data_IF_569091557035
#
_entry.id   IF_569091557035
#
_cell.length_a   1.000
_cell.length_b   1.000
_cell.length_c   1.000
_cell.angle_alpha   90.00
_cell.angle_beta   90.00
_cell.angle_gamma   90.00
#
_symmetry.space_group_name_H-M   'P 1'
#
loop_
_entity.id
_entity.type
_entity.pdbx_description
1 polymer ?
#
# COMPACT_ATOMS: atom_id res chain seq x y z
N UNK A 1 -5.80 -21.53 6.76
CA UNK A 1 -6.73 -22.22 6.45
C UNK A 1 -5.99 -23.58 6.01
N UNK A 2 -6.33 -25.06 6.65
CA UNK A 2 -5.62 -26.07 5.77
C UNK A 2 -6.57 -26.37 4.51
N UNK A 3 -5.96 -26.63 3.35
CA UNK A 3 -6.74 -27.05 2.35
C UNK A 3 -7.68 -28.80 2.26
N UNK A 4 -8.62 -29.11 2.48
CA UNK A 4 -9.61 -29.95 1.87
C UNK A 4 -8.83 -31.32 1.77
N UNK A 5 -8.80 -32.37 2.07
CA UNK A 5 -7.86 -33.59 1.69
C UNK A 5 -8.48 -33.75 0.45
N UNK A 6 -9.21 -34.10 -0.04
CA UNK A 6 -10.28 -34.59 -1.05
C UNK A 6 -10.86 -33.53 -2.10
N UNK A 7 -10.60 -32.49 -2.18
CA UNK A 7 -11.56 -31.42 -3.12
C UNK A 7 -9.84 -31.16 -3.87
N UNK A 8 -10.49 -31.04 -4.97
CA UNK A 8 -9.06 -30.56 -6.35
C UNK A 8 -9.15 -28.92 -6.12
N UNK A 9 -10.46 -28.63 -5.81
CA UNK A 9 -10.63 -26.72 -5.95
C UNK A 9 -11.85 -26.39 -4.43
N UNK A 10 -11.79 -25.69 -4.03
CA UNK A 10 -12.45 -24.80 -2.77
C UNK A 10 -13.02 -23.55 -2.83
N UNK A 11 -14.03 -23.02 -2.19
CA UNK A 11 -14.62 -21.64 -2.25
C UNK A 11 -13.74 -21.19 -1.08
N UNK A 12 -13.10 -20.23 -1.18
CA UNK A 12 -12.40 -19.39 0.12
C UNK A 12 -13.39 -18.49 0.72
N UNK A 13 -13.77 -17.22 0.02
CA UNK A 13 -14.92 -16.63 -0.01
C UNK A 13 -16.43 -16.58 -0.39
N UNK A 14 -17.21 -15.73 0.17
CA UNK A 14 -18.13 -15.57 -0.51
C UNK A 14 -18.77 -13.66 -0.76
N UNK A 15 -18.29 -13.98 -2.34
CA UNK A 15 -17.74 -12.91 -3.14
C UNK A 15 -20.00 -12.38 -3.20
N UNK A 16 -19.79 -10.80 -3.24
CA UNK A 16 -21.13 -9.63 -3.41
C UNK A 16 -21.42 -9.84 -5.20
N UNK A 17 -22.38 -9.59 -5.50
CA UNK A 17 -22.66 -9.51 -6.82
C UNK A 17 -21.73 -8.19 -7.39
N UNK A 18 -20.85 -8.07 -8.54
CA UNK A 18 -20.17 -6.94 -8.65
C UNK A 18 -18.53 -7.11 -8.29
N UNK A 19 -18.41 -7.85 -6.98
CA UNK A 19 -16.84 -7.72 -6.18
C UNK A 19 -15.71 -8.45 -6.88
N UNK A 20 -15.00 -8.51 -6.66
CA UNK A 20 -13.67 -8.93 -7.12
C UNK A 20 -12.64 -8.81 -5.64
N UNK A 21 -11.51 -10.24 -5.86
CA UNK A 21 -10.47 -10.03 -5.86
C UNK A 21 -9.42 -9.50 -5.94
N UNK A 22 -8.94 -8.23 -5.29
CA UNK A 22 -8.02 -7.81 -5.52
C UNK A 22 -6.37 -8.29 -4.85
N UNK A 23 -6.69 -9.06 -4.02
CA UNK A 23 -4.77 -9.36 -3.79
C UNK A 23 -5.62 -10.25 -2.38
N UNK A 24 -4.67 -11.71 -2.18
CA UNK A 24 -4.44 -12.32 -1.70
C UNK A 24 -2.86 -12.21 -0.53
N UNK A 25 -2.91 -13.03 0.35
CA UNK A 25 -1.33 -13.10 0.97
C UNK A 25 -1.36 -13.55 2.20
N UNK A 26 -0.67 -13.99 3.46
CA UNK A 26 -0.44 -14.61 4.21
C UNK A 26 0.08 -13.89 5.27
N UNK A 27 -0.59 -13.98 6.28
CA UNK A 27 0.14 -12.62 7.74
C UNK A 27 0.21 -13.44 9.13
N UNK A 28 0.55 -12.95 9.55
CA UNK A 28 0.44 -13.42 10.99
C UNK A 28 0.10 -12.10 12.05
N UNK A 29 -0.50 -12.58 13.19
CA UNK A 29 -1.35 -11.62 13.77
C UNK A 29 -0.51 -10.00 14.13
N UNK A 30 0.92 -10.00 14.18
CA UNK A 30 1.77 -9.43 14.56
C UNK A 30 2.32 -8.43 13.46
N UNK A 31 1.98 -8.85 11.81
CA UNK A 31 1.87 -8.40 10.94
C UNK A 31 1.09 -7.21 10.55
N UNK A 32 1.76 -6.58 10.02
CA UNK A 32 0.54 -4.87 9.48
C UNK A 32 0.06 -5.09 8.08
N UNK A 33 -1.40 -4.58 8.04
CA UNK A 33 -2.11 -5.04 6.72
C UNK A 33 -2.57 -3.64 6.79
N UNK A 34 -2.37 -3.45 5.00
CA UNK A 34 -2.04 -1.95 4.72
C UNK A 34 -3.03 -1.83 3.29
N UNK A 35 -3.82 -0.68 3.29
CA UNK A 35 -4.87 -0.43 2.61
C UNK A 35 -4.32 1.10 1.84
N UNK A 36 -4.30 1.48 0.78
CA UNK A 36 -4.13 2.96 0.37
C UNK A 36 -5.13 2.24 -0.87
N UNK A 37 -6.24 3.33 -0.38
CA UNK A 37 -7.16 4.23 -1.62
C UNK A 37 -6.47 5.22 -2.88
N UNK A 38 -7.28 5.13 -4.16
CA UNK A 38 -6.95 6.40 -4.65
C UNK A 38 -6.64 7.44 -4.56
N UNK A 39 -7.38 8.16 -3.48
CA UNK A 39 -7.78 9.45 -2.81
C UNK A 39 -6.44 9.66 -1.92
N UNK A 40 -5.95 8.71 -2.12
CA UNK A 40 -4.57 8.74 -1.21
C UNK A 40 -4.84 8.72 0.51
N UNK A 41 -5.74 7.87 0.77
CA UNK A 41 -5.89 7.77 2.12
C UNK A 41 -5.61 6.11 2.32
N UNK A 42 -4.42 6.49 3.43
CA UNK A 42 -4.11 5.03 4.19
C UNK A 42 -4.33 4.65 5.40
N UNK A 43 -5.04 3.43 5.33
CA UNK A 43 -5.19 2.53 6.98
C UNK A 43 -4.22 1.47 6.99
N UNK A 44 -3.81 1.37 7.93
CA UNK A 44 -3.10 -0.08 8.71
C UNK A 44 -3.68 -0.01 10.00
N UNK A 45 -3.39 -1.26 10.42
CA UNK A 45 -3.90 -2.44 11.55
C UNK A 45 -2.91 -3.68 12.06
N UNK A 46 -3.20 -4.08 12.78
CA UNK A 46 -2.44 -5.58 12.84
C UNK A 46 -3.28 -6.64 12.67
N UNK A 47 -3.01 -7.26 11.89
CA UNK A 47 -3.62 -8.74 11.22
C UNK A 47 -4.30 -9.58 12.14
N UNK A 48 -4.08 -9.18 13.48
CA UNK A 48 -4.87 -10.25 14.66
C UNK A 48 -6.74 -9.52 15.11
N UNK A 49 -6.29 -8.06 14.12
CA UNK A 49 -8.07 -7.47 14.23
C UNK A 49 -8.81 -7.52 13.28
N UNK A 50 -8.48 -8.88 12.44
CA UNK A 50 -9.55 -9.53 11.45
C UNK A 50 -9.27 -11.30 11.88
N UNK A 51 -10.88 -11.59 13.07
CA UNK A 51 -11.19 -12.55 13.04
C UNK A 51 -10.67 -13.34 11.85
N UNK A 52 -10.63 -14.63 11.88
CA UNK A 52 -10.55 -16.34 11.15
C UNK A 52 -12.18 -15.95 11.20
N UNK A 53 -12.70 -15.82 9.67
CA UNK A 53 -13.94 -16.10 8.62
C UNK A 53 -14.12 -17.57 8.14
N UNK A 54 -15.10 -18.05 8.25
CA UNK A 54 -15.88 -19.30 7.49
C UNK A 54 -15.33 -19.59 6.20
N UNK A 55 -15.41 -20.25 5.46
CA UNK A 55 -15.23 -20.40 3.74
C UNK A 55 -16.29 -19.70 2.92
N UNK A 56 -17.53 -19.86 3.46
CA UNK A 56 -18.89 -19.20 3.17
C UNK A 56 -19.00 -18.18 3.67
N UNK A 57 -18.32 -17.26 4.16
CA UNK A 57 -18.35 -15.75 4.77
C UNK A 57 -18.14 -14.63 3.91
N UNK A 58 -18.87 -13.43 4.00
CA UNK A 58 -17.77 -12.69 3.15
C UNK A 58 -17.03 -11.62 3.67
N UNK A 59 -16.45 -11.88 4.58
CA UNK A 59 -15.27 -11.41 4.97
C UNK A 59 -15.65 -10.20 6.07
N UNK A 60 -14.59 -9.36 6.57
CA UNK A 60 -15.04 -8.09 7.06
C UNK A 60 -14.40 -7.19 6.43
N UNK A 61 -15.36 -5.70 6.82
CA UNK A 61 -14.89 -4.45 5.94
C UNK A 61 -13.41 -4.31 6.36
N UNK A 62 -12.19 -4.13 5.73
CA UNK A 62 -10.71 -3.46 6.07
C UNK A 62 -10.94 -2.08 5.92
N UNK A 63 -10.92 -1.27 4.84
CA UNK A 63 -11.21 0.24 4.90
C UNK A 63 -12.10 0.70 4.41
N UNK A 64 -12.75 2.16 5.17
CA UNK A 64 -14.00 2.58 4.89
C UNK A 64 -13.47 3.66 3.63
N UNK A 65 -13.89 3.47 2.39
CA UNK A 65 -13.31 4.43 0.99
C UNK A 65 -14.41 5.61 1.11
N UNK A 66 -13.93 6.29 0.23
CA UNK A 66 -14.46 7.88 0.22
C UNK A 66 -15.81 7.03 -0.98
N UNK A 67 -16.79 8.18 -1.63
CA UNK A 67 -17.26 7.89 -2.72
C UNK A 67 -16.62 7.98 -4.12
N UNK A 68 -16.70 7.13 -5.01
CA UNK A 68 -15.92 7.29 -6.11
C UNK A 68 -14.49 6.53 -6.27
N UNK A 69 -14.15 5.62 -5.05
CA UNK A 69 -12.64 5.62 -4.77
C UNK A 69 -12.28 4.14 -4.67
N UNK A 70 -11.76 3.57 -4.75
CA UNK A 70 -10.90 2.84 -4.84
C UNK A 70 -9.66 2.20 -4.03
N UNK A 71 -9.43 0.94 -3.78
CA UNK A 71 -8.54 0.18 -3.51
C UNK A 71 -7.49 -0.11 -4.33
N UNK A 72 -6.70 1.23 -3.77
CA UNK A 72 -4.85 1.21 -4.97
C UNK A 72 -4.31 0.00 -4.59
N UNK A 73 -3.98 -0.11 -3.76
CA UNK A 73 -3.11 -1.31 -2.84
C UNK A 73 -3.67 -1.81 -1.79
N UNK A 74 -3.20 -3.68 -1.46
CA UNK A 74 -3.64 -4.17 -0.20
C UNK A 74 -1.94 -4.67 0.01
N UNK A 75 -1.27 -4.44 1.05
CA UNK A 75 -0.01 -5.42 1.73
C UNK A 75 -0.24 -6.10 3.11
N UNK A 76 0.95 -6.57 3.01
CA UNK A 76 1.18 -6.70 4.06
C UNK A 76 2.74 -7.04 4.78
N UNK A 77 2.76 -5.93 5.45
CA UNK A 77 4.09 -5.74 6.55
C UNK A 77 4.75 -6.52 7.14
N UNK A 78 5.21 -7.02 7.20
CA UNK A 78 5.99 -8.34 8.51
C UNK A 78 6.84 -7.23 10.00
N UNK A 79 5.88 -7.83 11.10
CA UNK A 79 5.85 -6.42 12.01
C UNK A 79 7.83 -6.33 12.30
N UNK A 80 8.67 -7.57 11.67
CA UNK A 80 10.55 -6.51 12.12
C UNK A 80 10.27 -6.01 10.84
N UNK A 81 9.85 -5.28 9.97
CA UNK A 81 9.77 -4.78 9.00
C UNK A 81 9.40 -3.09 8.86
N UNK A 82 8.36 -3.32 10.31
CA UNK A 82 7.61 -1.65 10.33
C UNK A 82 8.80 -0.69 11.03
N UNK A 83 9.79 -1.29 12.04
CA UNK A 83 10.34 -0.02 12.50
C UNK A 83 11.65 0.40 10.94
N UNK A 84 11.83 1.96 10.76
CA UNK A 84 12.54 2.30 10.28
C UNK A 84 13.90 2.71 10.67
N UNK A 85 15.14 2.12 10.40
CA UNK A 85 16.26 2.44 10.95
C UNK A 85 16.98 2.58 9.94
N UNK A 86 18.46 2.96 10.51
CA UNK A 86 19.36 4.27 9.75
C UNK A 86 20.84 3.85 10.79
N UNK A 87 21.25 3.67 9.44
CA UNK A 87 22.91 3.09 10.37
C UNK A 87 24.06 3.79 9.50
N UNK A 88 24.74 5.04 9.97
CA UNK A 88 25.97 5.59 9.68
C UNK A 88 27.16 4.30 9.55
N UNK A 89 27.68 3.53 8.42
CA UNK A 89 28.87 2.35 8.91
C UNK A 89 30.04 3.55 8.98
N UNK A 90 31.38 2.74 9.39
CA UNK A 90 32.50 2.93 9.37
C UNK A 90 33.19 3.88 8.20
N UNK A 91 32.63 3.67 6.85
CA UNK A 91 33.23 4.34 5.98
C UNK A 91 32.41 5.61 5.56
N UNK A 92 31.20 6.07 6.00
CA UNK A 92 30.72 7.13 5.72
C UNK A 92 29.44 6.84 4.93
N UNK A 93 29.05 5.70 4.72
CA UNK A 93 28.02 5.32 4.03
C UNK A 93 27.04 5.25 4.96
N UNK A 94 25.77 5.74 4.60
CA UNK A 94 24.39 5.00 5.20
C UNK A 94 23.74 4.27 4.57
N UNK A 95 23.43 3.21 5.76
CA UNK A 95 21.99 2.33 4.78
C UNK A 95 21.21 2.51 5.78
N UNK A 96 19.86 2.50 5.25
CA UNK A 96 18.49 2.42 5.77
C UNK A 96 17.69 1.31 5.46
N UNK A 97 16.84 0.56 6.26
CA UNK A 97 16.20 -0.28 5.99
C UNK A 97 14.75 -0.70 6.86
N UNK A 98 13.64 -1.02 6.41
CA UNK A 98 12.26 -1.33 6.62
C UNK A 98 11.53 -1.16 5.69
N UNK A 99 10.54 -1.05 6.30
CA UNK A 99 9.28 -0.86 4.80
C UNK A 99 8.93 0.67 4.80
N UNK A 100 8.82 0.49 3.54
CA UNK A 100 8.74 2.30 2.70
C UNK A 100 7.41 1.95 1.82
N UNK A 101 6.80 3.11 1.99
CA UNK A 101 4.88 3.34 1.35
C UNK A 101 5.68 4.07 -0.18
N UNK A 102 5.61 3.50 -1.23
CA UNK A 102 5.39 4.70 -2.81
C UNK A 102 4.51 4.57 -3.25
N UNK A 103 3.89 5.83 -3.90
CA UNK A 103 3.07 6.76 -3.94
C UNK A 103 3.39 7.39 -4.68
N UNK A 104 2.41 7.08 -6.26
CA UNK A 104 2.73 8.40 -7.16
C UNK A 104 0.85 8.90 -7.43
N UNK A 105 1.17 10.20 -7.70
CA UNK A 105 -0.49 11.03 -7.79
C UNK A 105 -0.30 11.65 -9.29
N UNK A 106 -1.13 11.33 -9.51
CA UNK A 106 -1.54 11.80 -11.29
C UNK A 106 -2.76 12.68 -11.25
N UNK A 107 -3.12 12.33 -12.49
CA UNK A 107 -4.22 13.28 -13.05
C UNK A 107 -5.36 11.73 -14.00
N UNK A 108 -6.39 11.61 -13.40
CA UNK A 108 -7.65 10.61 -13.59
C UNK A 108 -8.02 11.03 -14.97
N UNK A 109 -7.77 11.88 -15.55
CA UNK A 109 -8.45 12.59 -16.71
C UNK A 109 -7.33 12.83 -18.18
N UNK A 110 -5.54 12.49 -17.48
CA UNK A 110 -4.49 12.45 -18.47
C UNK A 110 -5.13 11.49 -19.88
N UNK A 111 -4.54 12.15 -20.88
CA UNK A 111 -4.80 10.81 -21.97
C UNK A 111 -3.41 9.83 -21.41
N UNK A 112 -3.61 8.49 -21.89
CA UNK A 112 -2.52 7.66 -21.96
C UNK A 112 -0.83 7.73 -22.56
N UNK A 113 -0.01 7.94 -21.87
CA UNK A 113 1.18 8.19 -22.27
C UNK A 113 1.59 9.75 -22.04
N UNK A 114 0.55 10.37 -21.65
CA UNK A 114 1.12 11.89 -20.99
C UNK A 114 0.74 12.19 -19.66
N UNK A 115 0.68 11.12 -18.77
CA UNK A 115 0.91 11.05 -17.60
C UNK A 115 1.80 11.50 -16.30
N UNK A 116 1.95 12.72 -16.33
CA UNK A 116 3.23 13.32 -14.98
C UNK A 116 2.92 13.22 -14.37
N UNK A 117 3.80 11.69 -13.11
CA UNK A 117 3.29 11.39 -11.53
C UNK A 117 3.92 12.01 -11.03
N UNK A 118 3.67 12.30 -9.76
CA UNK A 118 5.11 12.54 -8.68
C UNK A 118 4.83 11.80 -7.38
N UNK A 119 5.72 11.32 -7.09
CA UNK A 119 6.16 10.36 -6.85
C UNK A 119 6.35 10.50 -5.65
N UNK A 120 6.61 9.66 -4.24
CA UNK A 120 6.44 9.89 -2.80
C UNK A 120 7.19 8.60 -2.33
N UNK A 121 8.17 8.59 -1.26
CA UNK A 121 8.59 7.71 -0.73
C UNK A 121 8.53 7.87 0.62
N UNK A 122 7.97 7.36 1.70
CA UNK A 122 8.22 7.74 2.70
C UNK A 122 8.03 6.42 3.75
N UNK A 123 9.09 6.20 5.01
CA UNK A 123 9.10 5.03 5.54
C UNK A 123 7.30 4.71 6.59
N UNK A 124 7.51 3.67 6.06
CA UNK A 124 6.00 2.82 6.52
C UNK A 124 5.56 3.13 8.31
N UNK A 125 6.51 2.84 9.08
CA UNK A 125 6.91 3.80 10.41
C UNK A 125 5.95 5.09 10.53
N UNK A 126 5.98 5.70 9.70
CA UNK A 126 5.30 7.12 9.86
C UNK A 126 4.07 7.07 9.72
N UNK A 127 3.61 6.37 9.66
CA UNK A 127 1.63 5.87 9.36
C UNK A 127 1.09 5.14 10.46
N UNK A 128 0.54 5.82 11.49
CA UNK A 128 -0.14 5.30 12.66
C UNK A 128 -0.93 4.42 12.38
N UNK A 129 -1.50 3.46 13.24
CA UNK A 129 -2.31 2.31 13.14
C UNK A 129 -3.74 2.73 13.36
N UNK A 130 -4.53 2.69 12.58
CA UNK A 130 -5.93 3.05 12.91
C UNK A 130 -7.30 1.85 13.11
N UNK A 131 -8.54 2.39 13.64
CA UNK A 131 -8.96 1.20 13.78
C UNK A 131 -9.49 0.56 12.28
N UNK A 132 -9.84 -0.78 12.44
CA UNK A 132 -10.54 -1.25 11.16
C UNK A 132 -11.70 -0.64 10.53
N UNK A 133 -11.98 -0.63 9.58
CA UNK A 133 -13.40 -0.12 8.68
C UNK A 133 -13.27 1.30 8.78
N UNK A 134 -11.98 2.41 9.28
CA UNK A 134 -12.11 3.42 8.77
C UNK A 134 -11.28 4.41 7.83
N UNK A 135 -11.57 5.26 7.76
CA UNK A 135 -10.68 6.38 6.55
C UNK A 135 -9.01 6.19 6.25
N UNK A 136 -8.68 5.88 7.34
CA UNK A 136 -7.14 6.01 7.30
C UNK A 136 -6.58 7.29 7.73
N UNK A 137 -5.45 7.58 7.03
CA UNK A 137 -4.73 8.83 7.17
C UNK A 137 -4.12 9.26 5.95
N UNK A 138 -4.09 10.53 5.29
CA UNK A 138 -3.45 10.38 3.84
C UNK A 138 -1.91 10.36 4.04
N UNK A 139 -1.79 9.59 2.69
CA UNK A 139 -0.24 9.61 2.60
C UNK A 139 0.62 9.70 1.42
N UNK A 140 -0.29 10.92 0.44
CA UNK A 140 0.53 11.86 -0.15
C UNK A 140 -0.58 13.19 -0.27
N UNK A 141 -0.13 14.40 -0.52
CA UNK A 141 -0.88 15.32 -1.24
C UNK A 141 -1.07 15.89 -1.62
N UNK A 142 -1.68 15.74 -3.05
CA UNK A 142 -2.25 16.36 -3.93
C UNK A 142 -2.01 17.78 -4.58
N UNK A 143 -1.11 17.74 -5.66
CA UNK A 143 -0.77 19.47 -6.02
C UNK A 143 -2.02 19.97 -6.75
N UNK A 144 -2.03 20.90 -7.40
CA UNK A 144 -3.01 21.13 -8.51
C UNK A 144 -2.82 20.26 -9.96
N UNK A 145 -3.76 19.69 -10.95
CA UNK A 145 -3.65 19.05 -11.18
C UNK A 145 -3.40 17.98 -11.17
N UNK A 146 -3.14 17.10 -10.24
CA UNK A 146 -3.58 15.70 -9.37
C UNK A 146 -4.89 15.28 -8.44
N UNK A 147 -5.50 14.36 -8.78
CA UNK A 147 -6.72 13.88 -8.12
C UNK A 147 -6.90 12.68 -7.90
N UNK A 148 -5.52 12.03 -7.99
CA UNK A 148 -5.83 10.50 -7.62
C UNK A 148 -4.84 9.84 -7.77
N UNK A 149 -4.17 8.74 -6.94
CA UNK A 149 -3.26 8.07 -6.87
C UNK A 149 -3.25 6.66 -8.20
N UNK A 150 -2.44 6.94 -9.46
CA UNK A 150 -2.21 6.26 -10.25
C UNK A 150 -0.98 5.27 -9.97
N UNK A 151 -0.50 5.22 -8.76
CA UNK A 151 0.46 3.72 -8.48
C UNK A 151 0.15 4.20 -7.03
N UNK A 152 0.50 2.68 -6.22
CA UNK A 152 0.84 2.47 -4.83
C UNK A 152 1.83 1.56 -4.57
N UNK A 153 2.79 1.55 -3.95
CA UNK A 153 3.02 0.02 -3.12
C UNK A 153 3.71 0.59 -2.07
N UNK A 154 3.59 -0.99 -1.47
CA UNK A 154 4.30 -0.85 -0.23
C UNK A 154 5.17 -2.35 0.15
N UNK A 155 6.44 -1.75 0.34
CA UNK A 155 7.58 -3.05 0.54
C UNK A 155 8.74 -2.80 0.86
N UNK A 156 9.74 -3.32 1.36
CA UNK A 156 10.96 -3.18 1.74
C UNK A 156 11.86 -2.36 0.93
N UNK A 157 12.60 -1.28 2.04
CA UNK A 157 13.79 -0.52 1.24
C UNK A 157 15.30 -0.80 0.98
N UNK A 158 15.96 -1.02 -0.29
CA UNK A 158 15.36 0.02 -1.51
C UNK A 158 14.49 -0.61 -2.08
N UNK A 159 13.89 0.49 -2.70
CA UNK A 159 12.96 0.39 -3.51
C UNK A 159 13.23 0.85 -4.78
N UNK A 160 13.08 0.39 -6.52
CA UNK A 160 13.81 0.30 -7.62
C UNK A 160 12.10 0.33 -8.46
N UNK A 161 11.78 1.11 -9.60
CA UNK A 161 10.87 1.08 -10.02
C UNK A 161 11.67 1.11 -12.05
N UNK A 162 10.23 0.79 -12.63
CA UNK A 162 10.73 1.11 -13.70
C UNK A 162 9.55 1.04 -15.03
N UNK A 163 9.40 2.09 -15.88
CA UNK A 163 8.10 1.90 -16.68
C UNK A 163 7.77 0.36 -17.16
N UNK A 164 7.02 0.95 -18.03
CA UNK A 164 6.30 -0.59 -18.10
C UNK A 164 7.07 -1.25 -19.71
N UNK A 165 7.71 -0.13 -20.47
CA UNK A 165 8.54 -0.73 -21.13
C UNK A 165 10.36 -0.67 -20.68
N UNK A 166 10.62 -0.79 -19.64
CA UNK A 166 11.38 -1.16 -18.97
C UNK A 166 12.88 -0.42 -18.38
N UNK A 167 12.23 0.61 -18.99
CA UNK A 167 13.53 2.00 -18.50
C UNK A 167 12.82 2.45 -17.26
N UNK A 168 14.36 2.39 -16.30
CA UNK A 168 14.75 2.45 -15.01
C UNK A 168 14.04 3.88 -14.90
N UNK A 169 13.19 4.15 -13.23
CA UNK A 169 12.78 5.65 -12.84
C UNK A 169 13.38 5.85 -12.03
N UNK A 170 13.77 6.82 -11.77
CA UNK A 170 14.36 7.83 -10.18
C UNK A 170 13.28 8.10 -9.50
N UNK A 171 13.91 7.10 -8.44
CA UNK A 171 12.55 7.52 -7.23
C UNK A 171 12.87 8.36 -6.22
N UNK A 172 12.17 9.41 -5.72
CA UNK A 172 13.03 10.11 -4.38
C UNK A 172 13.28 9.39 -3.32
N UNK A 173 14.54 10.42 -2.53
CA UNK A 173 14.71 9.96 -1.30
C UNK A 173 13.51 9.94 -0.60
N UNK A 174 13.91 9.02 0.43
CA UNK A 174 12.41 9.03 1.38
C UNK A 174 12.32 9.96 2.60
N UNK A 175 11.34 9.94 2.16
CA UNK A 175 10.52 11.71 3.41
C UNK A 175 9.58 11.36 4.12
N UNK A 176 10.32 12.05 5.23
CA UNK A 176 9.89 11.33 6.91
C UNK A 176 8.12 12.27 7.16
N UNK A 177 7.82 12.86 6.13
CA UNK A 177 6.49 13.67 6.74
C UNK A 177 5.84 13.17 5.72
N UNK A 178 4.78 12.13 6.80
CA UNK A 178 3.75 11.71 5.73
C UNK A 178 2.59 12.01 4.87
N UNK A 179 2.49 13.45 4.96
CA UNK A 179 1.21 13.66 4.55
C UNK A 179 1.92 15.07 3.37
N UNK A 180 3.01 14.80 2.99
CA UNK A 180 3.77 16.07 1.99
C UNK A 180 2.94 15.38 0.49
N UNK A 181 3.48 16.33 -0.35
CA UNK A 181 3.46 16.62 -1.96
C UNK A 181 4.63 15.24 -2.49
N UNK A 182 4.09 14.94 -3.41
CA UNK A 182 5.67 14.15 -4.52
C UNK A 182 6.20 14.81 -5.34
N UNK A 183 7.71 14.27 -5.70
CA UNK A 183 8.21 15.21 -6.48
C UNK A 183 8.00 14.40 -7.77
N UNK A 184 7.82 15.04 -8.79
CA UNK A 184 7.94 14.99 -10.01
C UNK A 184 8.67 14.05 -10.84
N UNK A 185 7.98 12.75 -11.59
CA UNK A 185 8.93 11.89 -12.38
C UNK A 185 9.44 12.81 -13.61
N UNK A 186 10.64 12.46 -13.86
CA UNK A 186 10.96 12.82 -15.24
C UNK A 186 10.90 11.37 -16.65
#
# INVERSE_FOLDING_TARGET
REAPTTMDSWSVIDLKDGDEIVFAAIARDEDRLVFISTDSSLLTFEAKNVRPQGRTAGGMAGIKLAEGCKVATFNVVAADKVAWTYEEGDNGLTSASGAVVLTVAGDSDALPGTENGAAKVTPFEMYPTKGRATGGVRSQRFLKGQNTLIFAWVGDYPVHASTETGSPVELPEPDMRRDGSGTELD
#
